data_IF_336337475243
#
_entry.id   IF_336337475243
#
_cell.length_a   1.000
_cell.length_b   1.000
_cell.length_c   1.000
_cell.angle_alpha   90.00
_cell.angle_beta   90.00
_cell.angle_gamma   90.00
#
_symmetry.space_group_name_H-M   'P 1'
#
loop_
_entity.id
_entity.type
_entity.pdbx_description
1 polymer ?
#
# COMPACT_ATOMS: atom_id res chain seq x y z
N UNK A 1 -10.31 29.85 0.26
CA UNK A 1 -9.94 29.00 -0.23
C UNK A 1 -10.36 27.22 0.56
N UNK A 2 -11.42 26.43 0.85
CA UNK A 2 -11.66 25.27 1.68
C UNK A 2 -11.29 24.10 0.72
N UNK A 3 -11.13 22.86 1.49
CA UNK A 3 -10.55 21.46 1.14
C UNK A 3 -11.82 20.76 1.52
N UNK A 4 -12.26 20.46 0.31
CA UNK A 4 -13.52 19.74 0.62
C UNK A 4 -13.64 18.64 1.71
N UNK A 5 -12.82 17.71 1.21
CA UNK A 5 -12.13 16.27 1.78
C UNK A 5 -11.67 16.21 3.15
N UNK A 6 -11.56 17.60 3.44
CA UNK A 6 -11.29 18.01 5.20
C UNK A 6 -12.22 18.25 6.06
N UNK A 7 -12.90 18.97 5.42
CA UNK A 7 -14.23 19.38 6.98
C UNK A 7 -15.52 18.20 6.16
N UNK A 8 -15.66 18.18 5.34
CA UNK A 8 -16.47 17.72 4.65
C UNK A 8 -16.87 15.98 5.00
N UNK A 9 -15.80 15.48 5.16
CA UNK A 9 -15.88 13.95 5.34
C UNK A 9 -14.57 13.97 6.02
N UNK A 10 -14.79 13.37 7.16
CA UNK A 10 -13.80 13.11 7.92
C UNK A 10 -13.28 11.78 8.24
N UNK A 11 -11.94 11.97 8.15
CA UNK A 11 -10.95 10.37 7.88
C UNK A 11 -11.22 10.30 6.36
N UNK A 12 -11.63 11.08 5.55
CA UNK A 12 -11.30 10.69 4.36
C UNK A 12 -9.69 10.37 3.34
N UNK A 13 -9.54 11.79 3.53
CA UNK A 13 -7.91 12.19 3.25
C UNK A 13 -6.76 10.72 3.61
N UNK A 14 -7.05 10.25 5.05
CA UNK A 14 -6.07 9.35 5.57
C UNK A 14 -6.59 8.14 4.38
N UNK A 15 -7.25 7.71 3.70
CA UNK A 15 -7.88 6.72 2.66
C UNK A 15 -6.66 6.32 1.45
N UNK A 16 -6.45 8.12 0.93
CA UNK A 16 -5.74 8.11 0.04
C UNK A 16 -4.03 7.63 0.48
N UNK A 17 -3.63 8.22 1.27
CA UNK A 17 -2.43 8.07 2.19
C UNK A 17 -2.30 6.19 2.74
N UNK A 18 -3.38 6.07 2.86
CA UNK A 18 -3.14 4.43 3.46
C UNK A 18 -3.31 3.94 1.94
N UNK A 19 -3.71 3.98 1.20
CA UNK A 19 -4.49 3.27 -0.39
C UNK A 19 -2.99 2.95 -0.90
N UNK A 20 -2.04 4.36 -1.27
CA UNK A 20 -1.01 4.75 -1.89
C UNK A 20 0.38 3.58 -1.41
N UNK A 21 0.23 3.70 0.00
CA UNK A 21 1.37 3.26 0.90
C UNK A 21 0.92 1.58 0.62
N UNK A 22 -0.43 1.11 0.90
CA UNK A 22 -0.38 -0.49 1.19
C UNK A 22 -0.12 -0.84 -0.58
N UNK A 23 -0.86 -0.69 -1.56
CA UNK A 23 -0.59 -0.55 -2.72
C UNK A 23 1.27 -0.84 -2.98
N UNK A 24 1.93 -0.24 -2.78
CA UNK A 24 3.52 0.04 -2.61
C UNK A 24 4.05 -0.86 -1.39
N UNK A 25 3.30 -1.16 -0.48
CA UNK A 25 4.10 -2.45 0.20
C UNK A 25 3.88 -3.62 -0.10
N UNK A 26 2.46 -3.92 -0.64
CA UNK A 26 2.19 -4.70 -1.61
C UNK A 26 2.88 -5.63 -3.07
N UNK A 27 3.10 -4.59 -3.39
CA UNK A 27 4.29 -4.33 -4.83
C UNK A 27 5.89 -4.93 -3.97
N UNK A 28 6.08 -3.76 -3.13
CA UNK A 28 7.29 -4.94 -2.37
C UNK A 28 7.24 -6.10 -1.65
N UNK A 29 6.32 -6.61 -1.41
CA UNK A 29 6.30 -8.38 -1.32
C UNK A 29 6.22 -8.66 -2.70
N UNK A 30 5.89 -8.37 -3.76
CA UNK A 30 5.52 -9.14 -4.68
C UNK A 30 7.16 -8.73 -5.51
N UNK A 31 8.15 -7.75 -5.02
CA UNK A 31 9.93 -7.89 -5.75
C UNK A 31 10.39 -9.33 -5.19
N UNK A 32 9.85 -9.33 -3.61
CA UNK A 32 10.41 -10.63 -2.92
C UNK A 32 9.91 -12.16 -2.60
N UNK A 33 8.50 -12.32 -3.13
CA UNK A 33 7.72 -13.60 -3.20
C UNK A 33 7.88 -13.78 -4.75
N UNK A 34 8.14 -12.87 -5.89
CA UNK A 34 7.60 -13.42 -7.41
C UNK A 34 6.60 -13.68 -7.59
N UNK A 35 6.34 -14.36 -8.58
CA UNK A 35 5.49 -14.78 -9.07
C UNK A 35 4.03 -15.79 -8.30
N UNK A 36 4.41 -16.08 -6.85
CA UNK A 36 3.56 -17.11 -6.10
C UNK A 36 2.80 -15.51 -5.86
N UNK A 37 3.40 -14.66 -5.32
CA UNK A 37 2.47 -13.55 -4.87
C UNK A 37 1.28 -13.17 -5.78
N UNK A 38 1.03 -13.56 -7.03
CA UNK A 38 0.14 -13.33 -8.08
C UNK A 38 -1.39 -13.11 -7.28
N UNK A 39 -1.20 -14.53 -6.96
CA UNK A 39 -2.95 -15.38 -6.67
C UNK A 39 -3.18 -14.59 -5.23
N UNK A 40 -2.27 -14.24 -4.63
CA UNK A 40 -2.81 -13.59 -3.48
C UNK A 40 -2.83 -12.05 -3.64
N UNK A 41 -2.50 -11.33 -4.25
CA UNK A 41 -3.55 -10.28 -5.29
C UNK A 41 -4.27 -10.05 -5.39
N UNK A 42 -4.46 -11.42 -6.55
CA UNK A 42 -5.81 -11.71 -6.70
C UNK A 42 -7.08 -12.54 -6.17
N UNK A 43 -6.70 -12.45 -4.99
CA UNK A 43 -7.55 -12.70 -3.72
C UNK A 43 -8.47 -11.37 -2.90
N UNK A 44 -7.20 -10.90 -2.70
CA UNK A 44 -7.33 -9.22 -2.05
C UNK A 44 -8.52 -8.40 -3.25
N UNK A 45 -7.99 -8.58 -4.66
CA UNK A 45 -9.25 -7.68 -5.52
C UNK A 45 -10.47 -8.55 -5.44
N UNK A 46 -10.58 -9.81 -5.29
CA UNK A 46 -11.55 -10.62 -5.58
C UNK A 46 -12.77 -9.91 -4.34
N UNK A 47 -12.15 -10.05 -3.21
CA UNK A 47 -13.01 -9.90 -1.40
C UNK A 47 -13.29 -8.55 -2.12
N UNK A 48 -13.08 -7.41 -2.65
CA UNK A 48 -13.32 -6.34 -2.78
C UNK A 48 -14.32 -5.58 -1.63
N UNK A 49 -14.89 -5.17 -1.05
CA UNK A 49 -15.32 -4.20 0.19
C UNK A 49 -16.58 -5.83 0.97
N UNK A 50 -16.60 -6.46 0.71
CA UNK A 50 -17.17 -7.27 1.16
C UNK A 50 -16.88 -8.09 2.99
N UNK A 51 -15.48 -7.53 3.37
CA UNK A 51 -14.70 -7.20 4.43
C UNK A 51 -13.69 -6.73 5.16
N UNK A 52 -13.90 -6.00 6.06
CA UNK A 52 -12.62 -5.03 6.45
C UNK A 52 -11.33 -5.71 5.81
N UNK A 53 -10.30 -4.53 5.39
CA UNK A 53 -9.01 -4.96 4.89
C UNK A 53 -7.94 -5.51 5.39
N UNK A 54 -8.27 -5.05 7.18
CA UNK A 54 -7.25 -5.99 7.96
C UNK A 54 -7.64 -7.67 8.26
N UNK A 55 -8.96 -8.02 7.69
CA UNK A 55 -9.34 -9.43 8.00
C UNK A 55 -8.85 -10.12 6.30
N UNK A 56 -8.81 -9.26 5.20
CA UNK A 56 -8.79 -9.77 4.11
C UNK A 56 -7.17 -9.90 3.78
N UNK A 57 -6.17 -9.35 4.13
CA UNK A 57 -4.65 -9.25 4.18
C UNK A 57 -4.48 -9.92 5.31
N UNK A 58 -4.81 -10.07 6.50
CA UNK A 58 -4.38 -11.03 7.35
C UNK A 58 -4.77 -12.85 6.82
N UNK A 59 -5.18 -12.65 5.51
CA UNK A 59 -5.50 -14.42 4.57
C UNK A 59 -4.25 -14.16 4.39
N UNK A 60 -3.49 -13.24 3.49
CA UNK A 60 -2.89 -13.44 3.04
C UNK A 60 -1.14 -13.42 3.39
N UNK A 61 -1.62 -13.10 5.30
CA UNK A 61 -0.05 -13.24 6.16
C UNK A 61 0.61 -12.36 6.20
N UNK A 62 -0.86 -10.83 5.76
CA UNK A 62 -0.34 -9.77 6.01
C UNK A 62 -0.93 -9.17 7.27
N UNK A 63 0.23 -8.58 8.34
CA UNK A 63 -0.27 -7.64 9.60
C UNK A 63 -0.04 -6.42 9.28
N UNK A 64 -1.06 -5.32 9.17
CA UNK A 64 -1.14 -3.98 9.03
C UNK A 64 -1.07 -3.31 9.87
N UNK A 65 -0.43 -3.88 11.41
CA UNK A 65 -0.05 -3.67 12.67
C UNK A 65 1.49 -3.38 12.59
N UNK A 66 2.33 -4.23 11.98
CA UNK A 66 3.82 -4.41 11.70
C UNK A 66 4.05 -3.15 11.31
N UNK A 67 4.36 -2.37 11.39
CA UNK A 67 5.62 -1.72 10.67
C UNK A 67 6.18 -2.22 9.75
N UNK A 68 7.30 -3.31 9.63
CA UNK A 68 8.35 -3.79 8.87
C UNK A 68 7.28 -3.80 7.79
N UNK A 69 5.89 -4.38 7.49
CA UNK A 69 5.52 -4.53 5.95
C UNK A 69 5.10 -2.95 5.46
N UNK A 70 4.91 -1.86 6.14
CA UNK A 70 4.82 -0.68 5.44
C UNK A 70 6.44 -0.28 4.73
N UNK A 71 7.33 -0.48 5.85
CA UNK A 71 8.90 -0.09 5.56
C UNK A 71 9.02 -0.12 3.79
N UNK A 72 8.52 -1.64 3.61
CA UNK A 72 8.45 -2.09 2.29
C UNK A 72 8.33 -0.90 1.16
N UNK A 73 7.23 -0.29 1.13
CA UNK A 73 7.04 0.80 0.39
C UNK A 73 7.54 1.91 0.33
N UNK A 74 8.00 2.51 2.17
CA UNK A 74 8.79 3.77 2.22
C UNK A 74 10.18 3.10 1.30
N UNK A 75 10.50 1.80 1.45
CA UNK A 75 11.68 1.72 0.85
C UNK A 75 11.90 2.00 -1.04
N UNK A 76 10.40 1.68 -1.67
CA UNK A 76 10.40 2.21 -3.05
C UNK A 76 10.48 3.43 -3.25
N UNK A 77 9.98 4.34 -2.30
CA UNK A 77 9.88 5.77 -2.67
C UNK A 77 10.90 6.24 -2.45
N UNK A 78 12.04 5.62 -2.07
CA UNK A 78 13.02 6.22 -1.34
C UNK A 78 14.16 5.78 -2.64
N UNK A 79 14.07 4.16 -3.15
CA UNK A 79 14.78 3.85 -3.81
C UNK A 79 14.45 4.68 -5.64
N UNK A 80 13.27 5.06 -5.52
CA UNK A 80 12.73 5.84 -6.47
C UNK A 80 13.46 7.50 -6.90
N UNK A 81 13.25 7.91 -5.42
CA UNK A 81 14.20 9.43 -5.47
C UNK A 81 15.58 8.94 -5.74
N UNK A 82 16.04 8.64 -5.52
CA UNK A 82 17.64 7.97 -5.43
C UNK A 82 17.87 7.89 -6.86
N UNK A 83 16.98 7.44 -7.51
CA UNK A 83 17.03 7.33 -9.00
C UNK A 83 16.81 8.55 -9.91
N UNK A 84 15.81 9.54 -9.39
CA UNK A 84 15.45 10.62 -9.68
C UNK A 84 16.60 11.09 -10.18
N UNK A 85 17.69 11.34 -8.52
CA UNK A 85 18.55 12.65 -8.27
C UNK A 85 20.09 11.78 -9.02
N UNK A 86 20.05 10.59 -9.35
CA UNK A 86 21.37 10.48 -9.98
C UNK A 86 20.87 10.61 -11.38
N UNK A 87 20.09 10.49 -12.43
CA UNK A 87 19.43 11.03 -13.44
C UNK A 87 19.60 12.61 -14.05
N UNK A 88 19.89 13.51 -12.49
CA UNK A 88 19.59 14.67 -12.64
C UNK A 88 20.85 15.50 -12.50
N UNK A 89 22.07 14.91 -12.27
CA UNK A 89 23.63 15.57 -12.42
C UNK A 89 23.86 14.73 -13.35
#
# INVERSE_FOLDING_TARGET
>A
LYIPHIVQWSFYVYAYAFGELLVLSLYARYKEEGESFIPKYFQLLAAGGSRKPQDILGDLGIDVTDKAFWQGGCDLIRRNLERALSLAG
#
